data_IF_889943405403
#
_entry.id   IF_889943405403
#
_cell.length_a   1.000
_cell.length_b   1.000
_cell.length_c   1.000
_cell.angle_alpha   90.00
_cell.angle_beta   90.00
_cell.angle_gamma   90.00
#
_symmetry.space_group_name_H-M   'P 1'
#
loop_
_entity.id
_entity.type
_entity.pdbx_description
1 polymer ?
#
# COMPACT_ATOMS: atom_id res chain seq x y z
N UNK A 1 8.75 -12.52 65.73
CA UNK A 1 8.32 -13.92 65.87
C UNK A 1 7.89 -14.45 64.83
N UNK A 2 8.85 -15.41 64.11
CA UNK A 2 8.39 -16.05 62.86
C UNK A 2 7.34 -17.61 64.00
N UNK A 3 6.94 -18.38 63.01
CA UNK A 3 6.85 -19.23 62.88
C UNK A 3 6.25 -19.73 61.25
N UNK A 4 7.18 -20.21 60.51
CA UNK A 4 6.47 -21.20 59.51
C UNK A 4 6.79 -22.74 60.00
N UNK A 5 6.42 -23.60 59.34
CA UNK A 5 5.65 -23.78 58.20
C UNK A 5 4.89 -25.57 58.39
N UNK A 6 4.50 -25.89 57.83
CA UNK A 6 4.27 -27.49 57.34
C UNK A 6 3.60 -27.75 56.39
N UNK A 7 4.07 -28.53 55.74
CA UNK A 7 3.98 -29.38 54.34
C UNK A 7 2.89 -30.44 54.56
N UNK A 8 2.07 -30.42 53.15
CA UNK A 8 1.57 -31.81 52.94
C UNK A 8 0.60 -31.34 51.46
N UNK A 9 0.52 -32.47 50.51
CA UNK A 9 1.06 -33.81 49.68
C UNK A 9 0.06 -33.75 48.85
N UNK A 10 0.47 -34.06 48.16
CA UNK A 10 0.46 -34.27 46.33
C UNK A 10 -0.63 -34.41 46.08
N UNK A 11 -1.32 -34.42 44.68
CA UNK A 11 -1.90 -35.26 43.71
C UNK A 11 -1.91 -35.06 42.39
N UNK A 12 -1.49 -35.36 41.56
CA UNK A 12 -1.29 -35.26 40.19
C UNK A 12 -2.66 -34.94 39.76
N UNK A 13 -3.09 -34.25 38.78
CA UNK A 13 -3.97 -34.81 37.43
C UNK A 13 -3.31 -33.89 36.33
N UNK A 14 -2.95 -34.33 35.77
CA UNK A 14 -2.68 -34.20 34.09
C UNK A 14 -3.85 -33.47 32.98
N UNK A 15 -3.60 -32.11 32.92
CA UNK A 15 -3.77 -31.52 31.71
C UNK A 15 -3.52 -31.92 30.49
N UNK A 16 -4.70 -32.19 29.88
CA UNK A 16 -4.62 -32.54 28.30
C UNK A 16 -3.89 -31.63 27.24
N UNK A 17 -2.56 -31.81 27.05
CA UNK A 17 -2.06 -31.02 25.76
C UNK A 17 -3.03 -31.62 24.42
N UNK A 18 -3.81 -30.82 24.09
CA UNK A 18 -4.52 -31.27 22.50
C UNK A 18 -3.65 -30.00 21.61
N UNK A 19 -2.56 -30.88 21.31
CA UNK A 19 -1.80 -29.77 20.49
C UNK A 19 -2.08 -31.14 19.14
N UNK A 20 -3.56 -30.45 18.16
CA UNK A 20 -3.62 -31.02 17.05
C UNK A 20 -2.88 -30.91 16.48
N UNK A 21 -1.92 -32.20 16.14
CA UNK A 21 -0.98 -32.73 15.36
C UNK A 21 -1.60 -32.65 13.79
N UNK A 22 -1.32 -31.68 13.19
CA UNK A 22 -1.87 -31.50 11.69
C UNK A 22 -1.45 -33.00 10.73
N UNK A 23 -1.30 -34.12 10.50
CA UNK A 23 -1.56 -34.95 9.39
C UNK A 23 -1.22 -34.49 8.48
N UNK A 24 0.27 -34.51 8.22
CA UNK A 24 0.91 -34.08 6.31
C UNK A 24 0.27 -35.37 5.65
N UNK A 25 -1.00 -35.26 5.54
CA UNK A 25 -1.27 -35.83 3.72
C UNK A 25 -0.62 -35.47 2.73
N UNK A 26 0.19 -35.46 2.24
CA UNK A 26 0.67 -34.80 0.63
C UNK A 26 -0.58 -35.29 -0.34
N UNK A 27 -0.76 -34.93 -1.30
CA UNK A 27 -1.61 -35.26 -2.46
C UNK A 27 -0.86 -35.54 -3.45
N UNK A 28 -1.02 -37.07 -3.77
CA UNK A 28 -0.13 -37.33 -4.83
C UNK A 28 -0.59 -36.50 -5.90
N UNK A 29 1.23 -36.27 -6.59
CA UNK A 29 1.19 -35.52 -7.58
C UNK A 29 0.42 -35.24 -8.79
N UNK A 30 -0.26 -34.18 -9.07
CA UNK A 30 -0.88 -33.66 -10.28
C UNK A 30 0.26 -33.21 -11.22
N UNK A 31 -0.41 -33.52 -12.12
CA UNK A 31 0.37 -33.54 -13.57
C UNK A 31 0.65 -32.07 -14.16
N UNK A 32 1.69 -32.03 -14.70
CA UNK A 32 1.96 -31.39 -16.12
C UNK A 32 1.35 -29.92 -16.01
N UNK A 33 1.44 -28.85 -15.45
CA UNK A 33 0.89 -27.53 -15.62
C UNK A 33 0.87 -27.40 -17.46
N UNK A 34 0.27 -27.51 -18.27
CA UNK A 34 0.01 -26.73 -19.35
C UNK A 34 0.21 -25.50 -19.17
N UNK A 35 0.77 -25.29 -20.17
CA UNK A 35 1.33 -23.80 -20.64
C UNK A 35 0.26 -23.08 -21.21
N UNK A 36 -0.62 -22.33 -21.22
CA UNK A 36 -1.50 -22.02 -21.88
C UNK A 36 -1.02 -21.13 -22.49
N UNK A 37 -0.93 -21.80 -23.87
CA UNK A 37 -0.69 -20.45 -25.05
C UNK A 37 -1.98 -19.39 -24.89
N UNK A 38 -1.67 -18.28 -24.50
CA UNK A 38 -2.47 -17.52 -25.14
C UNK A 38 -3.28 -17.52 -26.76
N UNK A 39 -4.01 -17.20 -26.69
CA UNK A 39 -4.57 -17.24 -28.25
C UNK A 39 -4.50 -15.23 -28.72
N UNK A 40 -3.69 -15.55 -29.73
CA UNK A 40 -3.24 -13.78 -30.40
C UNK A 40 -4.65 -13.42 -30.85
N UNK A 41 -5.17 -12.30 -30.23
CA UNK A 41 -6.13 -11.93 -30.84
C UNK A 41 -5.26 -10.41 -31.81
N UNK A 42 -5.60 -10.73 -32.66
CA UNK A 42 -5.58 -9.21 -33.36
C UNK A 42 -6.29 -8.53 -33.18
N UNK A 43 -5.75 -6.85 -33.11
CA UNK A 43 -6.96 -5.84 -32.70
C UNK A 43 -7.27 -5.80 -33.65
N UNK A 44 -9.38 -5.28 -33.94
CA UNK A 44 -9.57 -4.53 -35.12
C UNK A 44 -8.49 -3.73 -35.40
N UNK A 45 -8.83 -3.21 -36.71
CA UNK A 45 -8.18 -1.98 -37.51
C UNK A 45 -9.86 -1.13 -37.41
N UNK A 46 -9.34 -0.13 -37.02
CA UNK A 46 -10.04 1.03 -37.05
C UNK A 46 -9.24 2.48 -37.53
N UNK A 47 -9.58 2.42 -38.59
CA UNK A 47 -9.13 3.87 -39.40
C UNK A 47 -9.22 4.47 -38.76
N UNK A 48 -8.68 5.10 -38.15
CA UNK A 48 -9.03 7.13 -37.60
C UNK A 48 -7.92 7.67 -38.71
N UNK A 49 -8.47 8.78 -38.86
CA UNK A 49 -7.48 10.03 -40.14
C UNK A 49 -6.87 10.82 -39.69
N UNK A 50 -5.91 10.94 -39.36
CA UNK A 50 -4.68 12.37 -39.08
C UNK A 50 -5.78 14.05 -39.32
N UNK A 51 -5.42 14.45 -38.48
CA UNK A 51 -5.96 15.84 -38.02
C UNK A 51 -5.21 16.78 -37.23
N UNK A 52 -4.75 17.98 -37.92
CA UNK A 52 -3.30 18.68 -37.42
C UNK A 52 -4.16 19.51 -35.93
N UNK A 53 -3.56 19.59 -34.78
CA UNK A 53 -4.08 20.30 -33.85
C UNK A 53 -4.14 22.17 -34.17
N UNK A 54 -5.02 22.50 -33.86
CA UNK A 54 -4.87 24.29 -33.43
C UNK A 54 -5.55 24.05 -31.99
N UNK A 55 -5.58 25.58 -31.73
CA UNK A 55 -6.60 25.75 -30.56
C UNK A 55 -7.73 24.74 -29.70
N UNK A 56 -8.06 24.19 -30.43
CA UNK A 56 -8.87 22.97 -30.36
C UNK A 56 -8.67 21.64 -29.77
N UNK A 57 -7.08 21.49 -29.98
CA UNK A 57 -6.61 20.42 -29.37
C UNK A 57 -7.12 20.43 -27.58
N UNK A 58 -6.76 21.81 -27.18
CA UNK A 58 -6.76 21.72 -25.50
C UNK A 58 -8.04 21.43 -25.16
N UNK A 59 -9.30 21.61 -25.95
CA UNK A 59 -11.01 21.35 -25.77
C UNK A 59 -10.95 19.79 -25.88
N UNK A 60 -10.03 19.21 -26.27
CA UNK A 60 -10.34 17.36 -26.95
C UNK A 60 -9.84 16.93 -25.83
N UNK A 61 -8.81 17.82 -25.16
CA UNK A 61 -8.32 17.07 -23.89
C UNK A 61 -8.89 17.55 -22.36
N UNK A 62 -9.26 18.68 -22.20
CA UNK A 62 -10.32 19.01 -21.34
C UNK A 62 -11.78 17.86 -21.63
N UNK A 63 -12.07 17.45 -22.67
CA UNK A 63 -13.27 16.65 -22.58
C UNK A 63 -13.24 15.22 -22.73
N UNK A 64 -11.93 14.75 -22.57
CA UNK A 64 -11.29 13.64 -22.04
C UNK A 64 -10.84 13.16 -20.83
N UNK A 65 -10.37 14.59 -20.10
CA UNK A 65 -10.57 14.09 -19.21
C UNK A 65 -11.92 14.05 -18.21
N UNK A 66 -12.81 14.87 -18.54
CA UNK A 66 -14.38 15.13 -18.21
C UNK A 66 -14.87 13.78 -18.53
N UNK A 67 -14.44 12.85 -19.69
CA UNK A 67 -15.16 11.84 -20.07
C UNK A 67 -14.23 10.38 -19.49
N UNK A 68 -13.22 11.01 -19.05
CA UNK A 68 -12.84 9.52 -17.48
C UNK A 68 -12.93 10.04 -16.30
N UNK A 69 -13.14 11.43 -15.52
CA UNK A 69 -13.29 11.34 -15.07
C UNK A 69 -14.96 10.86 -14.23
N UNK A 70 -16.22 10.97 -15.28
CA UNK A 70 -17.21 10.86 -15.39
C UNK A 70 -17.53 9.05 -15.60
N UNK A 71 -16.75 8.13 -16.58
CA UNK A 71 -16.98 6.93 -16.16
C UNK A 71 -17.68 6.18 -15.47
N UNK A 72 -19.21 5.63 -15.41
CA UNK A 72 -19.15 4.91 -14.64
C UNK A 72 -17.95 3.89 -14.02
N UNK A 73 -18.12 3.33 -12.75
CA UNK A 73 -17.78 2.16 -12.81
C UNK A 73 -17.58 0.52 -13.60
N UNK A 74 -17.08 0.17 -14.05
CA UNK A 74 -17.28 -1.19 -14.84
C UNK A 74 -18.33 -1.77 -14.34
N UNK A 75 -19.60 -1.83 -14.55
CA UNK A 75 -20.09 -2.92 -13.68
C UNK A 75 -20.17 -4.53 -14.75
N UNK A 76 -19.36 -4.42 -15.60
CA UNK A 76 -19.46 -5.86 -16.36
C UNK A 76 -17.56 -6.21 -16.29
N UNK A 77 -17.65 -7.83 -16.19
CA UNK A 77 -16.22 -8.02 -16.32
C UNK A 77 -15.35 -8.12 -17.54
N UNK A 78 -14.36 -6.43 -17.02
CA UNK A 78 -13.57 -6.16 -18.09
C UNK A 78 -12.08 -6.96 -17.98
N UNK A 79 -11.68 -7.14 -19.74
CA UNK A 79 -10.50 -7.63 -19.28
C UNK A 79 -8.94 -7.47 -18.17
N UNK A 80 -9.98 -6.34 -16.99
CA UNK A 80 -8.47 -5.48 -16.29
C UNK A 80 -7.87 -4.49 -16.89
N UNK A 81 -8.35 -4.30 -17.66
CA UNK A 81 -7.50 -2.85 -18.50
C UNK A 81 -8.20 -1.72 -18.44
N UNK A 82 -8.71 -1.19 -17.33
CA UNK A 82 -8.73 0.29 -17.35
C UNK A 82 -8.28 1.16 -18.03
N UNK A 83 -7.06 1.44 -18.18
CA UNK A 83 -5.92 2.39 -19.02
C UNK A 83 -6.26 1.74 -20.49
N UNK A 84 -6.52 2.90 -20.95
CA UNK A 84 -6.74 2.89 -22.59
C UNK A 84 -5.59 2.75 -23.10
N UNK A 85 -5.18 1.67 -23.93
CA UNK A 85 -3.52 2.52 -23.92
C UNK A 85 -3.43 3.15 -25.28
N UNK A 86 -3.33 4.33 -25.03
CA UNK A 86 -3.28 5.43 -26.18
C UNK A 86 -1.74 5.41 -26.45
N UNK A 87 -2.04 4.24 -27.63
CA UNK A 87 -1.42 3.99 -28.61
C UNK A 87 0.22 4.36 -29.75
N UNK A 88 0.26 5.20 -29.51
CA UNK A 88 1.10 6.26 -30.33
C UNK A 88 2.17 6.62 -29.54
N UNK A 89 3.56 5.54 -29.88
CA UNK A 89 4.82 5.90 -29.58
C UNK A 89 5.50 7.22 -30.02
N UNK A 90 5.67 8.05 -28.85
CA UNK A 90 6.13 9.31 -29.29
C UNK A 90 7.63 9.31 -29.87
N UNK A 91 8.11 10.59 -30.85
CA UNK A 91 9.28 10.40 -31.33
C UNK A 91 10.09 11.12 -30.58
N UNK A 92 11.71 10.58 -30.74
CA UNK A 92 12.86 11.44 -29.67
C UNK A 92 12.83 12.99 -29.86
N UNK A 93 11.72 13.69 -31.11
CA UNK A 93 11.45 14.85 -30.91
C UNK A 93 10.49 15.61 -30.43
N UNK A 94 9.37 14.69 -30.06
CA UNK A 94 8.27 15.07 -28.66
C UNK A 94 8.37 15.11 -27.59
N UNK A 95 9.21 13.96 -27.25
CA UNK A 95 10.63 13.89 -26.21
C UNK A 95 11.26 15.37 -25.59
N UNK A 96 12.62 15.62 -26.49
CA UNK A 96 12.72 16.65 -26.28
C UNK A 96 11.84 18.00 -26.40
N UNK A 97 10.94 18.49 -27.07
CA UNK A 97 9.97 19.27 -27.48
C UNK A 97 9.00 19.29 -25.90
N UNK A 98 8.78 18.49 -24.98
CA UNK A 98 8.19 18.55 -23.66
C UNK A 98 8.67 18.87 -22.91
N UNK A 99 10.48 18.83 -22.67
CA UNK A 99 11.17 19.43 -21.75
C UNK A 99 11.65 20.78 -21.98
N UNK A 100 11.45 21.73 -20.55
CA UNK A 100 12.30 22.57 -20.40
C UNK A 100 13.89 23.14 -19.79
N UNK A 101 13.94 24.23 -19.92
CA UNK A 101 15.81 24.69 -19.22
C UNK A 101 15.70 24.02 -18.22
N UNK A 102 14.61 23.95 -17.30
CA UNK A 102 15.15 23.66 -16.13
C UNK A 102 14.76 22.12 -15.70
N UNK A 103 14.56 21.43 -16.50
CA UNK A 103 14.75 19.66 -17.35
C UNK A 103 16.04 19.58 -17.51
N UNK A 104 16.75 20.37 -17.95
CA UNK A 104 18.16 20.30 -18.80
C UNK A 104 18.85 20.14 -17.48
N UNK A 105 18.35 21.21 -16.54
CA UNK A 105 18.90 22.02 -15.19
C UNK A 105 19.49 20.20 -14.65
N UNK A 106 17.76 19.89 -14.11
CA UNK A 106 17.54 18.63 -13.76
C UNK A 106 18.31 17.04 -13.91
N UNK A 107 18.64 17.33 -15.29
CA UNK A 107 19.38 15.81 -15.87
C UNK A 107 20.85 16.76 -15.43
N UNK A 108 21.36 17.44 -15.76
CA UNK A 108 23.22 17.96 -15.65
C UNK A 108 23.08 17.59 -13.73
N UNK A 109 21.85 18.02 -12.78
CA UNK A 109 22.25 17.87 -11.84
C UNK A 109 22.40 16.11 -11.10
N UNK A 110 21.52 15.42 -11.87
CA UNK A 110 21.26 13.66 -11.83
C UNK A 110 22.87 13.28 -12.17
N UNK A 111 23.11 13.50 -13.56
CA UNK A 111 24.47 12.93 -14.25
C UNK A 111 25.64 12.92 -13.38
N UNK A 112 25.58 14.33 -12.51
CA UNK A 112 26.63 14.78 -11.50
C UNK A 112 26.68 14.20 -10.56
N UNK A 113 25.31 13.85 -9.99
CA UNK A 113 25.36 12.82 -8.29
C UNK A 113 25.69 11.31 -8.65
N UNK A 114 24.84 11.05 -9.53
CA UNK A 114 25.73 9.40 -10.12
C UNK A 114 26.96 9.80 -10.28
N UNK A 115 27.64 10.14 -11.53
CA UNK A 115 28.90 10.11 -11.73
C UNK A 115 29.78 10.54 -10.47
N UNK A 116 29.35 11.30 -9.51
CA UNK A 116 30.13 11.23 -8.17
C UNK A 116 29.90 10.16 -6.91
N UNK A 117 28.73 9.54 -7.41
CA UNK A 117 28.13 8.16 -6.70
C UNK A 117 27.65 9.11 -5.13
N UNK A 118 27.50 10.49 -5.10
CA UNK A 118 27.29 11.07 -4.06
C UNK A 118 25.60 10.96 -3.45
N UNK A 119 25.18 10.78 -2.45
CA UNK A 119 23.98 10.42 -1.71
C UNK A 119 23.00 11.48 -2.58
N UNK A 120 21.84 11.11 -2.90
CA UNK A 120 21.13 12.14 -3.42
C UNK A 120 20.67 13.10 -2.12
N UNK A 121 20.91 14.39 -2.52
CA UNK A 121 20.68 15.49 -1.12
C UNK A 121 19.54 16.38 -1.56
N UNK A 122 17.96 15.55 -0.19
CA UNK A 122 17.11 16.07 -0.52
C UNK A 122 17.01 17.46 -0.55
N UNK A 123 17.40 18.37 -0.18
CA UNK A 123 17.76 19.55 -0.38
C UNK A 123 17.95 20.46 -1.11
N UNK A 124 17.70 19.68 -2.40
CA UNK A 124 17.47 20.23 -4.23
C UNK A 124 16.55 19.64 -4.85
N UNK A 125 15.49 19.12 -3.97
CA UNK A 125 14.32 18.33 -4.15
C UNK A 125 15.04 17.51 -5.97
N UNK A 126 16.19 17.08 -5.85
CA UNK A 126 16.44 16.43 -7.25
C UNK A 126 15.58 15.26 -7.31
N UNK A 127 15.05 14.38 -6.50
CA UNK A 127 13.98 13.32 -6.96
C UNK A 127 12.72 13.66 -7.32
N UNK A 128 12.06 14.93 -6.93
CA UNK A 128 10.87 15.64 -7.18
C UNK A 128 10.65 16.18 -8.71
N UNK A 129 12.37 16.77 -8.73
CA UNK A 129 12.27 17.24 -10.24
C UNK A 129 12.58 16.35 -11.49
N UNK A 130 13.59 14.94 -10.88
CA UNK A 130 13.37 13.90 -11.85
C UNK A 130 12.00 13.51 -11.95
N UNK A 131 10.97 13.06 -11.15
CA UNK A 131 9.88 12.89 -11.17
C UNK A 131 8.95 14.17 -12.47
N UNK A 132 9.28 14.74 -11.99
CA UNK A 132 8.09 15.84 -12.47
C UNK A 132 8.31 16.27 -14.22
N UNK A 133 9.80 15.80 -14.66
CA UNK A 133 10.66 16.08 -15.69
C UNK A 133 10.05 14.29 -16.84
N UNK A 134 10.23 13.43 -15.72
CA UNK A 134 9.77 12.13 -16.44
C UNK A 134 8.18 12.29 -16.71
N UNK A 135 7.65 12.84 -15.84
CA UNK A 135 6.11 12.90 -16.20
C UNK A 135 5.43 13.69 -17.27
N UNK A 136 6.36 14.52 -17.31
CA UNK A 136 5.96 15.56 -18.96
C UNK A 136 6.26 15.33 -20.21
N UNK A 137 7.03 13.76 -20.09
CA UNK A 137 7.47 12.98 -21.51
C UNK A 137 5.85 12.15 -21.61
N UNK A 138 6.15 12.19 -22.81
CA UNK A 138 4.66 11.48 -23.80
C UNK A 138 4.78 9.90 -23.25
N UNK A 139 2.91 9.51 -23.18
CA UNK A 139 2.84 8.48 -22.48
C UNK A 139 3.76 6.67 -23.09
N UNK A 140 4.01 7.38 -24.56
CA UNK A 140 5.12 6.42 -24.95
C UNK A 140 6.04 6.45 -25.25
N UNK A 141 7.11 7.37 -24.38
CA UNK A 141 8.28 7.65 -24.55
C UNK A 141 9.19 6.70 -24.03
N UNK A 142 9.96 5.71 -24.90
CA UNK A 142 10.81 4.93 -24.15
C UNK A 142 11.91 5.79 -23.34
N UNK A 143 12.62 6.95 -23.15
CA UNK A 143 13.19 7.95 -22.51
C UNK A 143 12.19 7.83 -21.21
N UNK A 144 10.71 8.31 -21.17
CA UNK A 144 9.83 7.96 -20.05
C UNK A 144 10.09 6.73 -18.93
N UNK A 145 9.56 5.47 -20.10
CA UNK A 145 9.75 4.20 -19.61
C UNK A 145 11.17 4.11 -18.87
N UNK A 146 12.41 3.98 -19.21
CA UNK A 146 13.10 3.91 -18.77
C UNK A 146 13.93 4.94 -17.64
N UNK A 147 13.63 6.42 -17.46
CA UNK A 147 13.25 7.09 -17.07
C UNK A 147 13.03 6.47 -15.59
N UNK A 148 11.52 6.15 -15.60
CA UNK A 148 10.44 5.68 -14.74
C UNK A 148 11.59 4.07 -14.05
N UNK A 149 12.12 3.39 -14.87
CA UNK A 149 12.51 2.02 -14.13
C UNK A 149 13.55 2.35 -13.26
N UNK A 150 14.75 3.34 -14.18
CA UNK A 150 15.76 3.75 -13.33
C UNK A 150 15.46 4.68 -11.73
N UNK A 151 14.23 5.40 -11.97
CA UNK A 151 13.76 6.20 -10.47
C UNK A 151 13.37 4.97 -9.60
N UNK A 152 12.98 3.95 -10.44
CA UNK A 152 12.05 2.72 -9.47
C UNK A 152 13.62 2.27 -8.72
N UNK A 153 15.06 1.53 -9.41
CA UNK A 153 15.56 1.32 -8.93
C UNK A 153 16.57 2.25 -8.39
N UNK A 154 16.87 3.35 -8.09
CA UNK A 154 17.30 4.21 -6.78
C UNK A 154 16.61 3.91 -6.07
N UNK A 155 15.54 4.07 -5.59
CA UNK A 155 14.49 4.11 -4.24
C UNK A 155 14.06 2.58 -4.04
N UNK A 156 14.47 1.87 -4.71
CA UNK A 156 14.49 0.44 -4.43
C UNK A 156 16.23 0.16 -3.34
N UNK A 157 17.26 0.65 -4.01
CA UNK A 157 18.69 0.46 -3.85
C UNK A 157 18.89 1.22 -2.77
N UNK A 158 17.71 2.19 -2.81
CA UNK A 158 18.31 3.20 -1.45
C UNK A 158 17.92 2.65 0.20
N UNK A 159 17.37 1.26 0.08
CA UNK A 159 16.92 0.49 1.29
C UNK A 159 17.57 -0.66 1.31
N UNK A 160 17.76 -1.35 2.61
CA UNK A 160 18.65 -2.36 2.73
C UNK A 160 17.77 -3.49 1.93
N UNK A 161 18.14 -4.71 1.61
CA UNK A 161 17.40 -5.64 0.78
C UNK A 161 18.02 -7.06 0.91
N UNK A 162 17.43 -8.15 2.13
CA UNK A 162 17.83 -9.64 2.16
C UNK A 162 17.66 -10.13 0.70
N UNK A 163 18.23 -11.34 0.28
CA UNK A 163 18.22 -12.10 -0.73
C UNK A 163 17.04 -12.93 -1.13
N UNK A 164 16.78 -12.83 -2.40
CA UNK A 164 15.55 -13.59 -2.33
C UNK A 164 15.08 -14.74 -1.98
N UNK A 165 14.24 -15.37 -1.47
CA UNK A 165 14.35 -16.99 -1.52
C UNK A 165 12.65 -17.15 -1.25
N UNK A 166 12.27 -18.56 -2.14
CA UNK A 166 11.55 -19.47 -2.37
C UNK A 166 10.82 -20.22 -1.43
N UNK A 167 9.79 -19.88 -0.79
CA UNK A 167 8.86 -20.57 0.71
C UNK A 167 7.53 -21.48 -0.20
N UNK A 168 7.87 -21.51 -1.44
CA UNK A 168 6.45 -22.51 -1.98
C UNK A 168 4.72 -21.69 -2.04
N UNK A 169 3.99 -22.22 -2.09
CA UNK A 169 2.57 -22.08 -2.62
C UNK A 169 1.83 -22.20 -0.65
N UNK A 170 2.15 -22.50 0.28
CA UNK A 170 1.68 -22.17 1.57
C UNK A 170 1.50 -21.09 1.82
N UNK A 171 1.99 -19.95 1.56
CA UNK A 171 1.79 -18.30 1.59
C UNK A 171 1.05 -17.73 0.83
N UNK A 172 0.19 -18.31 0.11
CA UNK A 172 -0.62 -17.65 -0.76
C UNK A 172 -1.16 -16.48 -0.96
N UNK A 173 -1.62 -16.43 0.31
CA UNK A 173 -2.26 -14.96 0.71
C UNK A 173 -1.35 -14.62 1.72
N UNK A 174 -1.33 -13.08 1.35
CA UNK A 174 -0.72 -12.24 2.47
C UNK A 174 -1.01 -12.67 4.40
N UNK A 175 -0.37 -12.59 4.91
CA UNK A 175 0.04 -13.10 6.65
C UNK A 175 -1.13 -11.90 7.21
N UNK A 176 -1.92 -11.80 8.72
CA UNK A 176 -2.51 -10.78 8.98
C UNK A 176 -1.75 -9.73 9.49
N UNK A 177 -0.04 -10.27 10.15
CA UNK A 177 0.79 -9.94 10.75
C UNK A 177 2.30 -9.15 9.95
N UNK A 178 1.97 -9.64 8.38
CA UNK A 178 2.45 -8.93 7.44
C UNK A 178 3.66 -9.55 7.19
N UNK A 179 3.92 -10.89 8.08
CA UNK A 179 4.87 -11.71 7.70
C UNK A 179 4.98 -12.56 6.33
N UNK A 180 5.90 -13.25 6.03
CA UNK A 180 6.41 -13.73 5.25
C UNK A 180 6.22 -12.68 3.90
N UNK A 181 6.05 -11.62 3.62
CA UNK A 181 6.83 -11.02 2.79
C UNK A 181 7.71 -11.30 1.71
N UNK A 182 9.08 -11.42 3.06
CA UNK A 182 10.51 -12.10 2.55
C UNK A 182 10.33 -13.81 2.99
N UNK A 183 10.70 -14.62 1.86
CA UNK A 183 10.64 -15.90 2.24
C UNK A 183 12.21 -16.46 2.91
N UNK A 184 12.72 -15.34 3.03
CA UNK A 184 14.25 -15.92 3.49
C UNK A 184 14.54 -15.43 5.24
N UNK A 185 13.74 -13.93 5.01
CA UNK A 185 13.46 -13.65 6.97
C UNK A 185 12.01 -13.55 6.75
N UNK A 186 11.26 -14.34 7.15
CA UNK A 186 9.80 -14.15 7.44
C UNK A 186 9.51 -13.28 7.97
N UNK A 187 10.28 -12.43 8.93
CA UNK A 187 9.62 -11.76 10.27
C UNK A 187 10.10 -9.99 9.36
N UNK A 188 10.74 -10.34 8.08
CA UNK A 188 11.50 -8.81 7.97
C UNK A 188 9.98 -7.90 7.51
N UNK A 189 9.65 -6.66 8.29
CA UNK A 189 8.35 -5.55 7.99
C UNK A 189 7.42 -6.37 8.82
N UNK A 190 6.80 -7.61 9.24
CA UNK A 190 6.04 -7.58 9.94
C UNK A 190 5.91 -7.00 11.46
N UNK A 191 4.51 -7.42 11.64
CA UNK A 191 4.60 -6.63 13.24
C UNK A 191 5.13 -6.79 14.21
N UNK A 192 5.34 -6.12 15.51
CA UNK A 192 6.39 -6.45 16.19
C UNK A 192 7.79 -6.55 16.15
N UNK A 193 8.18 -6.15 14.95
CA UNK A 193 9.24 -6.31 14.58
C UNK A 193 10.29 -5.19 14.97
N UNK A 194 11.21 -4.95 15.35
CA UNK A 194 12.30 -3.42 14.93
C UNK A 194 12.09 -2.71 13.63
N UNK A 195 12.13 -1.13 14.11
CA UNK A 195 12.18 -0.08 12.78
C UNK A 195 13.44 -0.39 12.62
N UNK A 196 13.80 -0.38 11.29
CA UNK A 196 15.12 -0.21 10.12
C UNK A 196 15.49 1.30 10.47
N UNK A 197 17.19 1.35 10.48
CA UNK A 197 17.38 2.75 10.53
C UNK A 197 17.77 3.04 8.87
N UNK A 198 17.89 4.39 8.51
CA UNK A 198 18.26 4.42 6.72
C UNK A 198 19.36 5.53 7.09
N UNK A 199 19.24 6.17 8.27
CA UNK A 199 20.64 6.86 8.09
C UNK A 199 21.67 6.53 9.52
N UNK A 200 23.20 6.83 9.09
CA UNK A 200 23.78 6.79 10.38
C UNK A 200 23.95 7.48 11.39
N UNK A 201 24.29 7.70 12.75
CA UNK A 201 24.28 8.31 14.00
C UNK A 201 26.02 9.01 13.24
N UNK A 202 25.68 10.60 12.68
CA UNK A 202 26.59 11.20 12.54
C UNK A 202 26.97 12.46 13.49
N UNK A 203 26.27 12.23 14.59
CA UNK A 203 26.78 12.99 16.31
C UNK A 203 26.29 12.34 17.33
N UNK A 204 26.74 12.29 18.24
CA UNK A 204 26.18 12.27 19.73
C UNK A 204 25.34 13.60 20.20
N UNK A 205 24.40 12.20 20.60
CA UNK A 205 23.10 13.61 21.05
C UNK A 205 23.75 13.97 22.44
N UNK A 206 23.54 15.76 22.15
CA UNK A 206 23.99 16.45 23.38
C UNK A 206 23.48 16.24 24.82
N UNK A 207 24.48 16.59 26.00
CA UNK A 207 24.09 16.17 26.85
C UNK A 207 23.16 16.93 27.91
N UNK A 208 22.69 18.08 27.06
CA UNK A 208 21.39 18.85 27.23
C UNK A 208 20.47 19.20 26.27
N UNK A 209 19.13 18.76 26.25
CA UNK A 209 18.46 18.85 24.96
C UNK A 209 17.37 19.90 25.20
N UNK A 210 17.29 21.33 24.20
CA UNK A 210 16.39 22.20 24.41
C UNK A 210 14.64 21.35 25.08
N UNK A 211 14.09 22.81 25.90
CA UNK A 211 12.72 22.14 26.40
C UNK A 211 11.63 22.06 25.83
N UNK A 212 11.23 20.64 25.29
CA UNK A 212 10.19 20.99 24.96
C UNK A 212 9.13 21.71 24.86
N UNK A 213 8.37 22.65 25.46
CA UNK A 213 7.56 23.68 25.14
C UNK A 213 8.55 24.87 24.43
N UNK A 214 9.62 25.18 25.01
CA UNK A 214 10.50 25.63 24.00
C UNK A 214 10.17 25.85 22.66
N UNK A 215 10.65 24.93 22.34
CA UNK A 215 10.78 23.76 20.68
C UNK A 215 9.20 24.22 20.26
N UNK A 216 7.56 23.48 20.91
CA UNK A 216 6.90 24.11 20.10
C UNK A 216 6.29 25.62 20.36
N UNK A 217 6.47 26.25 21.31
CA UNK A 217 6.27 27.78 21.31
C UNK A 217 7.11 28.42 19.78
N UNK A 218 8.45 27.72 20.04
CA UNK A 218 9.25 28.74 18.60
C UNK A 218 8.63 28.24 17.44
N UNK A 219 8.80 26.92 17.09
CA UNK A 219 8.51 26.69 15.44
C UNK A 219 6.71 25.67 15.61
N UNK A 220 6.36 25.57 16.30
CA UNK A 220 5.27 24.71 16.02
C UNK A 220 3.96 25.76 16.46
N UNK A 221 4.28 26.31 17.60
CA UNK A 221 2.81 26.99 18.13
C UNK A 221 2.03 27.94 16.82
N UNK A 222 0.98 28.24 16.63
CA UNK A 222 0.22 28.73 15.78
C UNK A 222 -0.50 29.97 16.47
N UNK A 223 -0.70 31.09 16.49
CA UNK A 223 -1.97 32.11 16.78
C UNK A 223 -3.06 32.40 15.82
N UNK A 224 -2.83 32.20 14.62
CA UNK A 224 -3.99 31.72 13.50
C UNK A 224 -4.12 30.74 12.45
N UNK A 225 -5.43 29.83 12.15
CA UNK A 225 -5.07 29.19 11.41
C UNK A 225 -4.85 29.38 9.91
N UNK A 226 -3.63 28.89 9.51
CA UNK A 226 -3.30 29.21 7.88
C UNK A 226 -4.07 28.61 6.95
N UNK A 227 -4.96 28.71 6.20
CA UNK A 227 -5.19 27.87 5.02
C UNK A 227 -4.03 26.91 4.12
N UNK A 228 -4.00 25.97 3.81
CA UNK A 228 -3.04 25.48 2.83
C UNK A 228 -3.16 26.54 1.18
N UNK A 229 -1.59 26.55 0.83
CA UNK A 229 -1.80 27.80 0.10
C UNK A 229 -2.56 27.25 -1.55
N UNK A 230 -2.10 26.21 -1.57
CA UNK A 230 -3.14 25.75 -2.95
C UNK A 230 -4.48 24.87 -2.89
N UNK A 231 -5.10 25.17 -1.67
CA UNK A 231 -6.76 24.81 -1.59
C UNK A 231 -6.87 23.33 -1.22
N UNK A 232 -5.72 22.01 -0.87
CA UNK A 232 -6.04 20.92 -0.90
C UNK A 232 -6.61 20.17 -0.14
N UNK A 233 -7.72 19.79 -0.30
CA UNK A 233 -9.00 19.17 0.54
C UNK A 233 -8.36 18.25 1.58
N UNK A 234 -9.02 18.73 2.98
CA UNK A 234 -8.68 17.79 3.96
C UNK A 234 -8.81 16.36 3.46
N UNK A 235 -9.04 15.98 3.18
CA UNK A 235 -9.32 14.32 2.67
C UNK A 235 -7.99 13.90 2.56
N UNK A 236 -7.13 14.57 1.70
CA UNK A 236 -5.75 14.39 1.44
C UNK A 236 -4.99 14.06 3.11
N UNK A 237 -5.06 14.73 3.69
CA UNK A 237 -4.45 14.94 4.82
C UNK A 237 -5.33 13.44 6.18
N UNK A 238 -6.44 13.28 5.99
CA UNK A 238 -6.99 12.10 6.58
C UNK A 238 -6.49 10.91 5.90
N UNK A 239 -6.20 10.69 4.34
CA UNK A 239 -5.45 9.74 3.55
C UNK A 239 -4.44 9.94 4.40
N UNK A 240 -3.51 10.12 4.45
CA UNK A 240 -1.91 10.41 5.31
C UNK A 240 -2.09 9.81 6.71
N UNK A 241 -3.18 10.56 7.55
CA UNK A 241 -3.26 9.66 8.91
C UNK A 241 -3.55 8.24 8.59
N UNK A 242 -4.00 7.65 8.03
CA UNK A 242 -4.80 6.35 7.42
C UNK A 242 -3.28 5.62 7.07
N UNK A 243 -2.58 6.50 6.28
CA UNK A 243 -1.11 5.93 6.11
C UNK A 243 -0.53 5.65 7.21
N UNK A 244 -0.98 6.74 8.01
CA UNK A 244 0.47 6.76 9.06
C UNK A 244 0.13 5.74 9.92
N UNK A 245 -1.35 5.20 10.74
CA UNK A 245 -1.50 4.09 11.32
C UNK A 245 -1.76 2.83 11.14
N UNK A 246 -1.33 2.68 9.30
CA UNK A 246 -1.32 1.45 8.76
C UNK A 246 0.27 0.92 8.51
N UNK A 247 1.31 1.95 9.11
CA UNK A 247 2.44 1.41 9.13
C UNK A 247 2.93 1.85 10.22
N UNK A 248 3.09 2.51 10.43
CA UNK A 248 3.14 2.80 12.19
C UNK A 248 2.52 3.07 13.73
N UNK A 249 2.95 1.85 14.52
CA UNK A 249 2.85 1.88 15.93
C UNK A 249 3.68 1.64 16.94
N UNK A 250 4.30 2.46 17.49
CA UNK A 250 5.32 2.51 18.33
C UNK A 250 5.61 1.92 19.56
N UNK A 251 6.03 0.73 19.79
CA UNK A 251 6.02 0.31 21.02
C UNK A 251 6.08 1.07 22.70
N UNK A 252 5.78 0.39 23.46
CA UNK A 252 6.02 0.99 24.56
C UNK A 252 6.19 -0.74 26.06
N UNK A 253 7.22 -0.54 26.53
CA UNK A 253 7.93 0.66 26.65
C UNK A 253 9.35 0.92 25.96
N UNK A 254 9.35 -0.19 24.66
CA UNK A 254 10.34 -0.23 24.09
C UNK A 254 9.85 0.58 22.47
N UNK A 255 10.64 1.38 22.55
CA UNK A 255 10.20 2.19 21.24
C UNK A 255 11.32 2.49 20.18
N UNK A 256 11.74 1.06 19.84
CA UNK A 256 12.38 0.57 18.73
C UNK A 256 11.33 -0.87 18.02
N UNK A 257 10.34 -0.90 18.43
CA UNK A 257 9.05 -1.91 17.58
C UNK A 257 8.29 -1.20 17.32
N UNK A 258 7.96 -1.37 15.89
CA UNK A 258 6.83 -1.24 15.60
C UNK A 258 6.04 -2.46 15.46
N UNK A 259 4.60 -2.13 16.40
CA UNK A 259 3.48 -3.19 16.66
C UNK A 259 2.88 -3.41 15.49
N UNK A 260 2.84 -2.88 14.19
CA UNK A 260 1.96 -2.82 12.85
C UNK A 260 3.04 -3.16 12.33
N UNK A 261 2.63 -3.84 11.19
CA UNK A 261 3.23 -4.55 10.07
C UNK A 261 3.59 -3.44 8.97
N UNK A 262 4.79 -3.31 8.21
CA UNK A 262 5.88 -2.20 7.24
C UNK A 262 5.15 -2.35 6.14
N UNK A 263 3.95 -2.62 5.42
CA UNK A 263 3.46 -2.96 4.58
C UNK A 263 1.99 -2.19 4.50
N UNK A 264 1.94 -1.64 3.64
CA UNK A 264 0.38 -0.83 2.89
C UNK A 264 -0.82 -1.78 2.55
N UNK A 265 -0.99 -2.54 3.61
CA UNK A 265 -1.92 -3.51 3.40
C UNK A 265 -3.34 -3.67 4.73
N UNK A 266 -3.49 -1.92 4.89
CA UNK A 266 -4.78 -2.07 5.37
C UNK A 266 -4.91 -2.79 6.90
N UNK A 267 -3.69 -2.43 7.36
CA UNK A 267 -4.02 -3.21 9.09
C UNK A 267 -4.98 -2.36 9.98
N UNK A 268 -5.33 -0.84 9.46
CA UNK A 268 -5.98 -0.18 10.11
C UNK A 268 -7.60 -0.75 10.08
N UNK A 269 -8.04 -1.58 9.13
CA UNK A 269 -9.42 -1.97 8.43
C UNK A 269 -9.33 -3.50 9.06
N UNK A 270 -8.12 -4.42 8.85
CA UNK A 270 -8.41 -5.45 8.97
C UNK A 270 -7.41 -6.54 10.26
N UNK A 271 -6.36 -5.39 10.97
CA UNK A 271 -5.78 -5.88 12.36
C UNK A 271 -4.59 -6.12 11.89
N UNK A 272 -3.85 -5.88 13.10
CA UNK A 272 -2.11 -5.98 13.02
C UNK A 272 -2.01 -7.62 13.29
N UNK A 273 -2.63 -8.60 13.40
CA UNK A 273 -2.48 -9.83 14.07
C UNK A 273 -3.85 -10.97 13.43
N UNK A 274 -3.88 -12.31 13.73
CA UNK A 274 -5.04 -13.13 13.40
C UNK A 274 -6.59 -13.05 14.81
N UNK A 275 -5.93 -12.29 15.42
CA UNK A 275 -6.96 -12.70 16.93
C UNK A 275 -7.44 -11.38 15.97
N UNK A 276 -6.65 -9.74 16.06
CA UNK A 276 -7.98 -8.68 15.70
C UNK A 276 -8.42 -9.25 13.86
N UNK A 277 -7.92 -9.50 13.20
CA UNK A 277 -8.20 -9.85 12.36
C UNK A 277 -9.98 -10.47 12.37
N UNK A 278 -9.27 -11.41 13.29
CA UNK A 278 -10.74 -12.86 13.78
C UNK A 278 -11.61 -11.84 13.89
N UNK A 279 -11.47 -10.86 14.70
CA UNK A 279 -12.50 -10.19 15.56
C UNK A 279 -13.61 -9.42 14.38
N UNK A 280 -12.82 -8.63 13.46
CA UNK A 280 -13.48 -8.14 12.36
C UNK A 280 -14.24 -9.21 11.36
N UNK A 281 -13.75 -10.23 10.97
CA UNK A 281 -14.70 -10.93 10.40
C UNK A 281 -16.35 -12.00 11.16
N UNK A 282 -17.20 -11.91 9.70
CA UNK A 282 -18.12 -12.74 10.16
C UNK A 282 -18.03 -13.97 9.78
N UNK A 283 -16.82 -14.73 9.06
CA UNK A 283 -16.85 -16.14 9.21
C UNK A 283 -17.45 -16.73 7.83
N UNK A 284 -18.14 -15.66 7.49
CA UNK A 284 -19.49 -16.28 6.42
C UNK A 284 -19.16 -15.60 4.94
N UNK A 285 -18.92 -16.28 3.93
CA UNK A 285 -19.13 -15.92 2.95
C UNK A 285 -17.90 -14.44 2.57
N UNK A 286 -16.86 -14.82 3.40
CA UNK A 286 -15.33 -13.99 3.37
C UNK A 286 -16.27 -12.77 3.91
N UNK A 287 -17.13 -12.45 4.25
CA UNK A 287 -17.40 -11.06 4.66
C UNK A 287 -16.80 -10.67 6.03
N UNK A 288 -16.33 -9.32 6.29
CA UNK A 288 -15.99 -8.83 7.50
C UNK A 288 -17.68 -7.79 7.90
N UNK A 289 -17.62 -8.09 9.28
CA UNK A 289 -18.82 -7.34 10.17
C UNK A 289 -18.79 -5.88 9.38
N UNK A 290 -20.28 -5.30 9.21
CA UNK A 290 -20.83 -4.10 8.91
C UNK A 290 -19.90 -2.82 9.67
N UNK A 291 -19.61 -1.73 8.75
CA UNK A 291 -19.42 -0.72 9.14
C UNK A 291 -18.42 -0.73 10.63
N UNK A 292 -16.84 -1.89 10.86
CA UNK A 292 -16.32 -2.02 11.55
C UNK A 292 -14.80 -2.02 10.93
N UNK A 293 -13.67 -1.28 11.52
CA UNK A 293 -12.31 -1.58 11.26
C UNK A 293 -11.50 -1.92 13.05
N UNK A 294 -10.42 -2.18 12.40
CA UNK A 294 -9.72 -2.63 13.47
C UNK A 294 -8.70 -1.90 14.04
N UNK A 295 -8.33 -0.38 14.26
CA UNK A 295 -7.55 0.39 14.52
C UNK A 295 -8.43 1.17 15.52
N UNK A 296 -7.99 0.89 17.09
CA UNK A 296 -9.11 1.70 18.01
C UNK A 296 -8.57 2.95 18.07
N UNK A 297 -7.00 3.72 17.55
CA UNK A 297 -6.57 5.03 17.70
C UNK A 297 -7.52 5.85 16.28
N UNK A 298 -7.81 5.20 15.39
CA UNK A 298 -9.20 5.85 14.53
C UNK A 298 -10.40 6.48 14.98
N UNK A 299 -10.55 5.87 16.59
CA UNK A 299 -11.92 6.44 16.71
C UNK A 299 -12.07 7.80 17.40
N UNK A 300 -10.52 8.28 17.63
CA UNK A 300 -10.30 9.64 18.65
C UNK A 300 -9.69 10.48 17.21
N UNK A 301 -9.95 10.41 16.03
CA UNK A 301 -9.57 11.39 14.97
C UNK A 301 -10.71 11.43 14.74
N UNK A 302 -10.44 12.85 13.78
CA UNK A 302 -11.80 13.06 12.64
C UNK A 302 -12.41 12.66 12.08
N UNK A 303 -13.65 12.38 12.29
CA UNK A 303 -14.84 11.86 11.84
C UNK A 303 -14.25 11.27 9.92
N UNK A 304 -13.81 11.94 9.16
CA UNK A 304 -13.34 11.76 7.97
C UNK A 304 -12.70 10.06 7.79
N UNK A 305 -11.37 9.94 9.07
CA UNK A 305 -10.46 8.94 8.84
C UNK A 305 -11.99 7.49 9.25
N UNK A 306 -12.49 8.08 10.31
CA UNK A 306 -13.42 6.59 10.30
C UNK A 306 -14.43 6.41 8.92
N UNK A 307 -14.59 7.36 8.68
CA UNK A 307 -15.89 7.31 7.27
C UNK A 307 -15.24 6.78 6.02
N UNK A 308 -13.62 6.65 5.64
CA UNK A 308 -12.90 6.11 4.52
C UNK A 308 -12.86 4.56 5.14
N UNK A 309 -12.61 4.49 6.37
CA UNK A 309 -12.18 2.81 7.26
C UNK A 309 -13.71 2.11 7.05
N UNK A 310 -14.96 2.49 6.90
CA UNK A 310 -16.13 2.14 6.48
C UNK A 310 -16.50 2.31 5.50
N UNK A 311 -15.91 3.23 4.35
CA UNK A 311 -16.16 2.79 2.69
C UNK A 311 -15.19 1.75 2.59
N UNK A 312 -13.86 1.64 3.19
CA UNK A 312 -13.20 0.26 2.61
C UNK A 312 -13.74 -0.80 2.91
N UNK A 313 -14.60 -0.97 4.10
CA UNK A 313 -15.45 -2.47 4.99
C UNK A 313 -16.42 -2.35 3.81
N UNK A 314 -17.08 -1.29 3.46
CA UNK A 314 -18.12 -1.59 2.76
C UNK A 314 -17.58 -1.94 1.12
N UNK A 315 -17.16 -1.45 1.24
CA UNK A 315 -15.99 -2.23 -0.49
C UNK A 315 -15.38 -3.77 -0.26
N UNK A 316 -14.59 -4.19 0.37
CA UNK A 316 -14.53 -5.38 0.57
C UNK A 316 -15.79 -6.36 1.04
N UNK A 317 -16.78 -6.11 1.89
CA UNK A 317 -18.14 -7.10 1.98
C UNK A 317 -18.83 -7.43 0.22
N UNK A 318 -19.13 -5.99 -0.75
CA UNK A 318 -18.91 -5.92 -2.07
C UNK A 318 -18.45 -6.57 -3.01
N UNK A 319 -16.71 -6.67 -2.65
CA UNK A 319 -15.94 -7.15 -3.72
C UNK A 319 -16.23 -9.30 -3.40
N UNK A 320 -16.41 -9.38 -1.95
CA UNK A 320 -16.26 -10.61 -1.63
C UNK A 320 -17.99 -11.46 -2.26
N UNK A 321 -18.82 -10.54 -2.20
CA UNK A 321 -20.05 -11.00 -2.99
C UNK A 321 -19.95 -10.89 -4.59
N UNK A 322 -19.21 -10.05 -4.87
CA UNK A 322 -19.06 -10.49 -6.64
C UNK A 322 -18.03 -11.62 -6.68
N UNK A 323 -17.57 -11.63 -6.03
CA UNK A 323 -16.11 -12.78 -6.31
C UNK A 323 -17.02 -14.00 -6.24
N UNK A 324 -17.38 -14.36 -5.11
CA UNK A 324 -18.90 -15.19 -5.32
C UNK A 324 -19.43 -15.80 -6.16
N UNK A 325 -20.14 -14.53 -7.16
CA UNK A 325 -21.13 -14.68 -8.03
C UNK A 325 -20.02 -14.62 -9.58
N UNK A 326 -19.31 -13.96 -9.70
CA UNK A 326 -18.39 -14.39 -11.19
C UNK A 326 -17.73 -15.54 -10.67
N UNK A 327 -17.14 -16.21 -9.98
CA UNK A 327 -17.24 -17.77 -9.46
C UNK A 327 -15.65 -17.76 -10.34
N UNK A 328 -14.90 -17.35 -11.22
CA UNK A 328 -14.13 -17.39 -12.16
C UNK A 328 -13.09 -18.60 -11.52
N UNK A 329 -13.26 -19.38 -13.01
CA UNK A 329 -12.54 -20.55 -13.05
C UNK A 329 -13.25 -21.63 -11.89
N UNK A 330 -14.38 -21.12 -11.07
CA UNK A 330 -15.17 -22.30 -10.14
C UNK A 330 -14.06 -22.42 -9.03
N UNK A 331 -13.29 -21.03 -8.45
CA UNK A 331 -12.50 -20.91 -7.41
C UNK A 331 -13.40 -20.92 -6.22
N UNK A 332 -14.62 -20.08 -6.25
CA UNK A 332 -15.03 -19.52 -5.21
C UNK A 332 -16.69 -20.76 -5.24
N UNK A 333 -16.67 -21.86 -5.91
CA UNK A 333 -17.45 -22.67 -5.61
C UNK A 333 -18.08 -23.04 -4.54
N UNK A 334 -19.23 -22.73 -4.02
CA UNK A 334 -19.78 -23.27 -2.40
C UNK A 334 -19.42 -24.65 -2.56
N UNK A 335 -19.15 -25.07 -1.03
CA UNK A 335 -19.56 -26.73 -0.70
C UNK A 335 -20.59 -26.89 -0.88
N UNK A 336 -21.06 -28.38 -1.21
CA UNK A 336 -21.90 -29.27 -1.85
C UNK A 336 -22.75 -29.17 -0.32
N UNK A 337 -23.68 -29.37 -0.24
CA UNK A 337 -24.77 -29.60 1.12
C UNK A 337 -24.84 -31.19 1.32
N UNK A 338 -24.01 -31.99 0.46
CA UNK A 338 -24.31 -33.51 0.51
C UNK A 338 -22.85 -33.65 1.21
N UNK A 339 -22.28 -33.31 1.60
CA UNK A 339 -20.74 -33.56 2.76
C UNK A 339 -21.52 -34.27 4.05
N UNK A 340 -21.14 -35.85 3.79
CA UNK A 340 -22.05 -36.36 5.22
C UNK A 340 -20.80 -36.30 6.27
N UNK A 341 -19.47 -36.37 5.90
CA UNK A 341 -18.58 -35.99 6.97
C UNK A 341 -18.68 -34.42 7.98
N UNK A 342 -19.50 -34.17 8.97
CA UNK A 342 -18.69 -32.87 9.35
C UNK A 342 -17.91 -31.78 9.79
N UNK A 343 -16.47 -32.90 10.02
CA UNK A 343 -15.03 -31.96 9.60
C UNK A 343 -14.82 -31.81 8.27
N UNK A 344 -15.28 -32.72 7.52
CA UNK A 344 -14.34 -32.06 5.84
C UNK A 344 -16.13 -31.18 5.44
N UNK A 345 -17.23 -31.23 6.02
CA UNK A 345 -17.98 -30.19 5.63
C UNK A 345 -17.32 -28.93 5.94
N UNK A 346 -17.24 -28.79 7.56
CA UNK A 346 -16.62 -27.31 8.82
C UNK A 346 -14.84 -27.64 7.35
N UNK A 347 -14.41 -27.68 7.00
CA UNK A 347 -13.14 -27.79 6.06
C UNK A 347 -13.51 -26.90 5.00
N UNK A 348 -14.40 -27.41 4.45
CA UNK A 348 -14.66 -27.13 3.05
C UNK A 348 -15.01 -25.96 2.94
N UNK A 349 -16.02 -25.13 4.10
CA UNK A 349 -17.02 -23.77 4.55
C UNK A 349 -16.17 -22.77 4.74
N UNK A 350 -14.59 -23.57 5.75
CA UNK A 350 -14.08 -22.96 6.37
C UNK A 350 -13.08 -22.10 5.45
N UNK A 351 -12.61 -23.11 4.48
CA UNK A 351 -11.61 -22.97 2.97
C UNK A 351 -12.29 -21.78 2.03
N UNK A 352 -13.82 -22.10 2.07
CA UNK A 352 -14.57 -21.74 1.15
C UNK A 352 -14.20 -20.05 1.59
N UNK A 353 -15.05 -19.77 2.58
CA UNK A 353 -15.05 -18.41 3.36
C UNK A 353 -13.47 -17.66 3.68
N UNK A 354 -12.19 -18.36 3.55
CA UNK A 354 -11.08 -17.79 3.48
C UNK A 354 -10.47 -17.56 2.49
N UNK A 355 -11.09 -17.94 1.46
CA UNK A 355 -10.71 -18.16 -0.35
C UNK A 355 -11.35 -16.53 -0.50
N UNK A 356 -12.31 -16.66 -0.09
CA UNK A 356 -13.60 -14.92 -0.24
C UNK A 356 -13.03 -13.77 0.39
N UNK A 357 -12.61 -13.92 1.74
CA UNK A 357 -12.17 -13.50 2.56
C UNK A 357 -10.42 -12.45 2.02
N UNK A 358 -9.80 -13.78 1.69
CA UNK A 358 -8.54 -13.36 1.50
C UNK A 358 -8.47 -12.23 0.31
N UNK A 359 -9.02 -13.31 -0.97
CA UNK A 359 -9.24 -12.73 -2.26
C UNK A 359 -9.78 -11.21 -2.39
N UNK A 360 -10.89 -11.02 -1.33
CA UNK A 360 -11.49 -9.37 -1.54
C UNK A 360 -10.58 -8.86 -0.66
N UNK A 361 -9.55 -9.12 0.23
CA UNK A 361 -9.23 -8.00 1.45
C UNK A 361 -7.67 -7.79 0.35
N UNK A 362 -6.73 -8.41 -0.29
CA UNK A 362 -5.94 -8.27 -1.68
C UNK A 362 -6.35 -7.23 -2.59
N UNK A 363 -7.62 -7.57 -3.12
CA UNK A 363 -8.37 -6.60 -4.14
C UNK A 363 -8.36 -5.26 -3.58
N UNK A 364 -9.21 -5.26 -1.96
CA UNK A 364 -9.33 -4.05 -1.17
C UNK A 364 -8.21 -2.94 -1.26
N UNK A 365 -7.11 -3.83 -0.72
CA UNK A 365 -5.59 -3.51 -0.45
C UNK A 365 -4.81 -3.34 -1.74
N UNK A 366 -5.11 -3.36 -3.10
CA UNK A 366 -5.11 -3.03 -4.16
C UNK A 366 -5.35 -1.47 -4.29
N UNK A 367 -7.16 -1.69 -4.23
CA UNK A 367 -7.45 -0.33 -4.55
C UNK A 367 -6.93 0.96 -3.85
N UNK A 368 -7.02 0.63 -2.32
CA UNK A 368 -5.79 1.60 -0.99
C UNK A 368 -4.51 1.45 -1.95
N UNK A 369 -3.88 0.98 -2.00
CA UNK A 369 -2.37 1.18 -3.06
C UNK A 369 -2.77 1.71 -3.93
N UNK A 370 -3.64 2.02 -4.89
CA UNK A 370 -4.03 2.84 -6.36
C UNK A 370 -4.64 4.23 -5.64
N UNK A 371 -5.27 4.56 -4.98
CA UNK A 371 -5.65 5.72 -4.21
C UNK A 371 -4.39 6.38 -3.99
N UNK A 372 -3.75 5.34 -2.87
CA UNK A 372 -2.12 5.94 -2.77
C UNK A 372 -1.64 6.71 -3.66
N UNK A 373 -1.23 5.93 -4.35
CA UNK A 373 0.04 5.82 -6.21
C UNK A 373 -1.08 7.45 -6.62
N UNK A 374 -2.33 7.19 -7.32
CA UNK A 374 -2.61 7.50 -7.94
C UNK A 374 -3.45 8.94 -7.90
N UNK A 375 -3.86 9.31 -6.72
CA UNK A 375 -4.50 10.45 -5.96
C UNK A 375 -3.15 11.21 -4.84
N UNK A 376 -3.07 10.24 -4.10
CA UNK A 376 -2.08 10.94 -2.80
C UNK A 376 -0.86 11.53 -3.22
N UNK A 377 0.03 10.52 -3.55
CA UNK A 377 1.09 10.35 -3.92
C UNK A 377 1.70 11.45 -4.76
N UNK A 378 0.35 11.64 -6.44
CA UNK A 378 0.48 12.99 -6.90
C UNK A 378 0.37 14.24 -6.80
N UNK A 379 -0.48 13.92 -5.95
CA UNK A 379 -0.70 15.18 -4.94
C UNK A 379 0.46 15.89 -4.04
N UNK A 380 0.85 15.24 -3.32
CA UNK A 380 2.42 15.35 -2.39
C UNK A 380 3.59 15.98 -3.77
N UNK A 381 3.82 15.09 -4.79
CA UNK A 381 4.79 15.84 -5.19
C UNK A 381 4.22 16.59 -6.71
N UNK A 382 3.15 17.37 -6.52
CA UNK A 382 2.72 18.60 -7.30
C UNK A 382 2.32 18.14 -8.65
N UNK A 383 1.91 16.63 -9.19
CA UNK A 383 2.27 16.40 -10.50
C UNK A 383 0.53 17.08 -11.37
N UNK A 384 -0.57 17.44 -10.28
CA UNK A 384 -1.49 17.70 -11.32
C UNK A 384 -1.19 19.06 -11.61
N UNK A 385 -0.33 19.78 -11.43
CA UNK A 385 0.08 21.08 -12.21
C UNK A 385 0.65 20.93 -13.86
N UNK A 386 1.40 19.75 -14.03
CA UNK A 386 1.53 19.26 -14.66
C UNK A 386 0.98 18.85 -16.12
N UNK A 387 -0.10 18.46 -15.87
CA UNK A 387 -1.67 17.89 -17.02
C UNK A 387 -0.83 16.50 -17.44
N UNK A 388 -0.17 15.99 -16.44
CA UNK A 388 0.49 14.78 -16.98
C UNK A 388 -0.04 13.33 -17.10
N UNK A 389 -0.82 12.25 -17.30
CA UNK A 389 -1.11 10.94 -17.22
C UNK A 389 0.03 9.99 -16.30
N UNK A 390 1.25 10.43 -15.94
CA UNK A 390 2.35 9.62 -15.31
C UNK A 390 1.66 9.15 -13.88
N UNK A 391 1.81 8.03 -13.55
CA UNK A 391 1.62 7.19 -12.04
C UNK A 391 3.08 6.69 -11.93
N UNK A 392 3.11 5.93 -10.71
CA UNK A 392 3.75 5.06 -10.07
C UNK A 392 3.12 4.14 -10.57
N UNK A 393 3.50 2.78 -11.39
CA UNK A 393 2.79 2.08 -10.93
C UNK A 393 3.29 0.58 -10.05
N UNK A 394 2.91 0.11 -9.36
CA UNK A 394 3.15 -0.55 -8.47
C UNK A 394 3.36 -1.89 -9.29
N UNK A 395 3.05 -2.06 -10.10
CA UNK A 395 3.06 -3.50 -10.83
C UNK A 395 4.25 -3.40 -12.37
N UNK A 396 5.08 -2.58 -11.95
CA UNK A 396 5.92 -2.29 -13.23
C UNK A 396 7.09 -3.18 -12.59
N UNK A 397 7.40 -4.35 -13.70
CA UNK A 397 8.35 -5.43 -13.60
C UNK A 397 9.52 -4.86 -14.22
N UNK A 398 10.78 -4.89 -13.40
CA UNK A 398 12.03 -5.00 -13.70
C UNK A 398 12.80 -5.69 -14.29
N UNK A 399 12.66 -5.85 -16.17
CA UNK A 399 13.10 -6.86 -16.76
C UNK A 399 14.80 -7.03 -16.30
N UNK A 400 15.40 -5.25 -15.84
CA UNK A 400 16.78 -5.81 -15.76
C UNK A 400 17.38 -6.29 -14.34
N UNK A 401 16.00 -6.68 -13.86
CA UNK A 401 16.37 -7.50 -12.49
C UNK A 401 16.80 -5.81 -11.12
N UNK A 402 16.57 -4.73 -11.55
CA UNK A 402 16.99 -3.46 -10.41
C UNK A 402 15.88 -3.97 -9.67
N UNK A 403 14.73 -4.58 -9.85
CA UNK A 403 13.65 -4.69 -8.39
C UNK A 403 13.80 -6.01 -8.47
N UNK A 404 14.30 -6.49 -7.24
CA UNK A 404 13.88 -8.02 -7.38
C UNK A 404 12.51 -8.33 -6.96
N UNK A 405 11.60 -9.05 -7.13
CA UNK A 405 10.37 -10.02 -6.29
C UNK A 405 10.35 -10.18 -5.07
N UNK A 406 8.74 -10.05 -4.26
CA UNK A 406 9.31 -10.81 -2.91
C UNK A 406 10.56 -10.64 -2.12
N UNK A 407 11.02 -9.71 -2.42
CA UNK A 407 12.37 -9.36 -0.80
C UNK A 407 11.47 -8.20 -0.11
N UNK A 408 9.93 -8.02 0.13
CA UNK A 408 9.60 -7.25 1.38
C UNK A 408 11.03 -6.26 1.68
N UNK A 409 10.40 -5.85 2.84
CA UNK A 409 11.26 -4.14 3.25
C UNK A 409 10.80 -4.13 4.80
N UNK A 410 11.71 -2.84 5.60
CA UNK A 410 10.79 -2.58 6.70
C UNK A 410 10.66 -1.10 6.98
N UNK A 411 9.99 -1.02 7.60
CA UNK A 411 9.81 1.02 8.33
C UNK A 411 10.65 1.33 8.47
N UNK A 412 11.36 2.45 8.24
CA UNK A 412 12.90 3.18 9.37
C UNK A 412 12.14 3.85 10.74
N UNK A 413 12.44 3.90 11.31
CA UNK A 413 12.17 4.91 12.48
C UNK A 413 12.26 6.34 12.40
N UNK A 414 13.39 6.80 10.96
CA UNK A 414 13.29 7.97 10.84
C UNK A 414 11.81 8.89 9.35
N UNK A 415 11.69 7.56 8.97
CA UNK A 415 10.13 7.27 7.99
C UNK A 415 8.90 7.79 9.57
N UNK A 416 9.16 7.24 10.18
CA UNK A 416 8.20 7.33 11.28
C UNK A 416 8.49 8.24 12.30
N UNK A 417 9.16 9.30 12.29
CA UNK A 417 9.53 10.38 13.00
C UNK A 417 9.69 11.64 12.26
N UNK A 418 9.46 11.73 10.70
CA UNK A 418 9.27 12.76 9.80
C UNK A 418 7.87 12.92 9.27
N UNK A 419 7.31 11.68 9.24
CA UNK A 419 5.89 11.65 8.48
C UNK A 419 5.04 11.82 9.19
N UNK A 420 4.88 13.16 9.77
CA UNK A 420 3.78 13.39 10.50
C UNK A 420 2.85 14.56 10.16
N UNK A 421 1.62 14.31 10.19
CA UNK A 421 0.54 15.09 9.96
C UNK A 421 -0.30 15.91 10.83
N UNK A 422 0.08 15.91 11.80
CA UNK A 422 -0.89 16.03 13.00
C UNK A 422 -1.02 17.51 13.04
N UNK A 423 -0.24 18.78 12.58
CA UNK A 423 -0.65 19.96 12.68
C UNK A 423 -1.30 20.36 11.18
N UNK A 424 -2.28 19.70 10.60
CA UNK A 424 -2.89 19.74 9.22
C UNK A 424 -4.26 19.71 9.46
N UNK A 425 -4.57 19.28 10.84
CA UNK A 425 -6.16 19.26 10.58
C UNK A 425 -6.79 20.36 10.17
N UNK A 426 -7.73 20.36 10.01
CA UNK A 426 -8.30 21.55 9.57
C UNK A 426 -9.10 22.02 10.83
N UNK A 427 -9.44 23.71 10.88
CA UNK A 427 -10.40 23.99 11.85
C UNK A 427 -12.03 23.78 11.84
N UNK A 428 -12.27 23.16 11.11
CA UNK A 428 -13.90 22.19 11.24
C UNK A 428 -13.68 21.01 11.53
N UNK A 429 -12.62 20.16 11.69
CA UNK A 429 -12.34 18.76 12.23
C UNK A 429 -11.70 19.10 13.69
N UNK A 430 -11.19 20.19 13.84
CA UNK A 430 -10.77 20.40 15.23
C UNK A 430 -12.14 20.94 16.32
N UNK A 431 -12.70 22.05 15.83
CA UNK A 431 -14.29 22.02 16.41
C UNK A 431 -15.13 21.41 16.53
N UNK A 432 -15.20 20.07 15.44
CA UNK A 432 -15.70 18.61 15.71
C UNK A 432 -15.40 18.06 16.83
N UNK A 433 -14.01 17.71 16.92
CA UNK A 433 -12.81 16.67 17.85
C UNK A 433 -13.34 17.37 19.42
N UNK A 434 -13.52 18.79 19.48
CA UNK A 434 -13.51 19.59 21.24
C UNK A 434 -14.69 18.95 21.27
N UNK A 435 -15.67 19.65 20.14
CA UNK A 435 -17.59 18.84 20.37
C UNK A 435 -17.80 17.99 20.81
N UNK A 436 -17.36 17.02 20.45
CA UNK A 436 -17.49 15.17 20.47
C UNK A 436 -16.54 14.44 21.76
N UNK A 437 -15.71 15.08 21.76
CA UNK A 437 -14.95 14.91 23.08
C UNK A 437 -14.40 15.28 24.23
#
# INVERSE_FOLDING_TARGET
MRPEPQTEGASSKTSDDSHARFVDTAPKRVHEVQRFNEPSREPPKGDVGAEQGGAFGRFKDLSEVVHKATRPLPTETGNGTYIEDSSKGGSLWEDLLSLGIEDAKTVKDFVKTEALRRPIDDKTMLMERIIQMVAKLPDKSKIREKGTHKFLGILWNSLPHPPLSYVGDKYAYRSADGSYNNPTLPRLGAANTEYARTTEASKMRPASMPDPGLIFDSIFARETFKPHPNNVSSIFFTWASLIIHDVFQTGYPDQSINKTSSYLDLSTLYGDNQDEQNMIRTFEDGKIKPDCFAEPRLHILPAASGVILIMLNRFHNYVAEQLAIINENGRFTKPKAEIIDPVEARLAWAKYDNDLFQTARLITCGMYINITLYDYLRTIINLNRDNSTWNLDPRTHDDQDEIPTAQGNQCSVEFNLAYRWHSTIGRQDEAWTEKTY
#
